data_IF_522753610118
#
_entry.id   IF_522753610118
#
_cell.length_a   1.000
_cell.length_b   1.000
_cell.length_c   1.000
_cell.angle_alpha   90.00
_cell.angle_beta   90.00
_cell.angle_gamma   90.00
#
_symmetry.space_group_name_H-M   'P 1'
#
loop_
_entity.id
_entity.type
_entity.pdbx_description
1 polymer ?
#
# COMPACT_ATOMS: atom_id res chain seq x y z
N UNK A 1 21.85 19.65 15.26
CA UNK A 1 21.05 20.09 14.19
C UNK A 1 20.02 18.38 14.44
N UNK A 2 18.88 18.45 14.29
CA UNK A 2 17.79 16.98 14.18
C UNK A 2 17.78 16.63 12.14
N UNK A 3 18.43 15.49 12.34
CA UNK A 3 18.69 14.55 10.61
C UNK A 3 17.27 15.23 9.98
N UNK A 4 17.42 15.73 8.91
CA UNK A 4 16.12 15.82 7.76
C UNK A 4 15.30 14.59 7.84
N UNK A 5 13.62 14.39 7.87
CA UNK A 5 13.32 13.34 7.25
C UNK A 5 13.20 12.81 6.30
N UNK A 6 13.51 11.81 6.23
CA UNK A 6 13.82 10.55 5.23
C UNK A 6 12.30 9.85 4.65
N UNK A 7 11.87 10.25 3.49
CA UNK A 7 10.58 9.42 3.08
C UNK A 7 11.39 8.39 2.07
N UNK A 8 10.84 7.01 2.09
CA UNK A 8 11.19 6.10 1.09
C UNK A 8 9.87 5.73 0.53
N UNK A 9 9.63 6.19 -1.34
CA UNK A 9 8.72 5.66 -1.95
C UNK A 9 9.34 4.95 -2.56
N UNK A 10 8.29 3.66 -2.50
CA UNK A 10 8.62 1.85 -3.13
C UNK A 10 7.20 2.03 -4.23
N UNK A 11 8.17 1.66 -5.45
CA UNK A 11 7.48 1.30 -6.45
C UNK A 11 8.18 0.20 -7.08
N UNK A 12 6.80 -0.79 -7.31
CA UNK A 12 6.70 -2.30 -7.99
C UNK A 12 6.78 -2.21 -9.09
N UNK A 13 7.30 -2.55 -10.15
CA UNK A 13 6.97 -2.35 -11.56
C UNK A 13 7.26 -3.45 -12.28
N UNK A 14 5.83 -4.05 -12.72
CA UNK A 14 5.54 -5.20 -13.86
C UNK A 14 4.24 -4.20 -14.61
N UNK A 15 4.63 -4.52 -16.18
CA UNK A 15 3.91 -4.53 -16.91
C UNK A 15 3.12 -2.84 -17.23
N UNK A 16 4.36 -1.89 -16.92
CA UNK A 16 3.57 -0.62 -16.73
C UNK A 16 3.66 0.69 -17.38
N UNK A 17 4.54 0.23 -18.58
CA UNK A 17 5.48 0.81 -20.00
C UNK A 17 4.87 1.90 -20.54
N UNK A 18 3.16 1.95 -20.43
CA UNK A 18 2.41 2.97 -20.81
C UNK A 18 2.40 3.85 -19.53
N UNK A 19 2.69 3.71 -18.74
CA UNK A 19 2.16 5.01 -17.25
C UNK A 19 3.31 4.96 -16.36
N UNK A 20 4.48 4.58 -16.71
CA UNK A 20 5.69 4.44 -15.98
C UNK A 20 6.24 6.01 -16.02
N UNK A 21 6.44 6.45 -17.15
CA UNK A 21 7.09 7.88 -17.64
C UNK A 21 5.96 9.03 -16.90
N UNK A 22 4.79 9.24 -16.55
CA UNK A 22 4.06 10.02 -15.82
C UNK A 22 4.31 9.69 -14.55
N UNK A 23 4.25 8.68 -14.04
CA UNK A 23 4.50 8.25 -12.67
C UNK A 23 5.87 8.69 -12.22
N UNK A 24 6.78 8.16 -13.31
CA UNK A 24 8.45 8.57 -12.74
C UNK A 24 8.43 10.01 -12.68
N UNK A 25 7.84 10.88 -13.48
CA UNK A 25 8.05 12.40 -13.65
C UNK A 25 7.04 12.87 -12.16
N UNK A 26 6.60 12.12 -11.81
CA UNK A 26 5.73 12.75 -10.68
C UNK A 26 6.52 12.67 -9.38
N UNK A 27 6.85 11.77 -9.32
CA UNK A 27 7.76 10.84 -8.47
C UNK A 27 9.26 11.53 -8.01
N UNK A 28 10.03 12.23 -9.21
CA UNK A 28 11.22 12.52 -9.26
C UNK A 28 10.84 14.45 -9.15
N UNK A 29 9.66 14.95 -9.55
CA UNK A 29 9.60 16.27 -9.51
C UNK A 29 9.03 16.74 -8.21
N UNK A 30 9.67 15.99 -6.81
CA UNK A 30 8.62 16.06 -5.90
C UNK A 30 9.55 17.50 -5.18
N UNK A 31 8.92 18.35 -4.24
CA UNK A 31 9.46 19.88 -3.67
C UNK A 31 9.76 19.34 -2.53
N UNK A 32 9.91 17.83 -1.88
CA UNK A 32 11.19 17.72 -0.84
C UNK A 32 12.18 16.54 -1.43
N UNK A 33 13.56 17.64 -0.55
CA UNK A 33 14.54 16.89 -1.56
C UNK A 33 14.77 15.61 -0.27
N UNK A 34 14.45 15.14 0.70
CA UNK A 34 14.84 13.85 1.21
C UNK A 34 14.19 12.42 1.30
N UNK A 35 13.92 12.25 0.12
CA UNK A 35 13.20 11.23 -0.58
C UNK A 35 14.14 10.17 -1.01
N UNK A 36 14.04 8.87 -0.68
CA UNK A 36 15.05 7.88 -1.06
C UNK A 36 13.78 6.94 -2.40
N UNK A 37 13.93 6.86 -3.42
CA UNK A 37 13.30 6.05 -4.36
C UNK A 37 13.65 4.58 -4.70
N UNK A 38 12.83 3.88 -4.18
CA UNK A 38 13.07 2.39 -4.49
C UNK A 38 12.01 1.90 -5.37
N UNK A 39 12.57 0.96 -6.46
CA UNK A 39 12.14 0.60 -7.84
C UNK A 39 11.93 -0.74 -7.57
N UNK A 40 11.28 -1.64 -7.50
CA UNK A 40 11.70 -3.50 -7.87
C UNK A 40 10.84 -3.73 -8.51
N UNK A 41 12.20 -4.08 -9.80
CA UNK A 41 11.49 -4.75 -11.21
C UNK A 41 11.25 -6.31 -10.38
N UNK A 42 9.95 -6.45 -10.86
CA UNK A 42 9.66 -7.74 -10.51
C UNK A 42 9.68 -8.81 -11.91
N UNK A 43 10.41 -8.91 -12.43
CA UNK A 43 10.80 -9.64 -14.20
C UNK A 43 10.25 -9.14 -15.01
N UNK A 44 9.13 -7.54 -14.97
CA UNK A 44 8.92 -7.53 -16.66
C UNK A 44 9.32 -7.72 -17.16
N UNK A 45 8.63 -7.88 -18.34
CA UNK A 45 8.73 -8.58 -19.93
C UNK A 45 8.53 -7.15 -20.73
N UNK A 46 7.79 -5.86 -20.41
CA UNK A 46 8.18 -4.78 -21.13
C UNK A 46 8.65 -3.89 -21.34
N UNK A 47 8.79 -2.51 -21.81
CA UNK A 47 9.45 -1.54 -21.66
C UNK A 47 9.61 -0.75 -20.46
N UNK A 48 9.17 -0.99 -19.54
CA UNK A 48 8.79 -0.31 -18.42
C UNK A 48 10.18 0.25 -17.84
N UNK A 49 11.15 -0.83 -17.72
CA UNK A 49 12.16 -0.81 -16.65
C UNK A 49 13.55 0.39 -17.91
N UNK A 50 13.34 -0.33 -19.10
CA UNK A 50 14.20 0.80 -20.02
C UNK A 50 13.51 2.29 -20.26
N UNK A 51 12.02 2.35 -19.97
CA UNK A 51 11.36 3.95 -20.30
C UNK A 51 11.96 4.69 -18.68
N UNK A 52 11.88 4.05 -17.92
CA UNK A 52 12.44 4.21 -16.36
C UNK A 52 13.87 5.00 -16.26
N UNK A 53 14.79 3.80 -16.95
CA UNK A 53 16.20 4.08 -17.20
C UNK A 53 16.52 5.17 -17.94
N UNK A 54 15.57 5.72 -19.10
CA UNK A 54 15.86 6.78 -19.93
C UNK A 54 15.56 7.99 -19.23
N UNK A 55 14.73 7.97 -18.67
CA UNK A 55 14.05 8.96 -17.89
C UNK A 55 15.25 9.53 -16.77
N UNK A 56 15.19 9.05 -16.23
CA UNK A 56 16.61 8.77 -15.05
C UNK A 56 18.02 9.64 -15.88
N UNK A 57 18.24 8.82 -16.54
CA UNK A 57 19.64 9.21 -17.22
C UNK A 57 19.26 10.78 -17.88
N UNK A 58 18.04 10.79 -18.31
CA UNK A 58 17.86 11.97 -19.30
C UNK A 58 17.85 13.77 -18.66
N UNK A 59 17.12 13.45 -17.34
CA UNK A 59 16.31 14.86 -16.75
C UNK A 59 16.81 14.22 -15.10
N UNK A 60 16.98 13.25 -15.01
CA UNK A 60 16.86 13.35 -13.59
C UNK A 60 18.43 12.53 -12.59
N UNK A 61 19.66 12.56 -13.62
CA UNK A 61 20.73 12.24 -13.07
C UNK A 61 21.22 12.92 -11.73
N UNK A 62 20.76 14.07 -11.33
CA UNK A 62 20.70 14.42 -10.00
C UNK A 62 20.72 13.58 -8.80
N UNK A 63 19.58 13.16 -8.79
CA UNK A 63 19.30 11.84 -7.97
C UNK A 63 19.43 10.65 -7.68
N UNK A 64 20.43 10.62 -8.48
CA UNK A 64 20.99 8.85 -8.77
C UNK A 64 21.40 8.65 -7.00
N UNK A 65 22.01 8.86 -6.62
CA UNK A 65 22.05 8.53 -5.04
C UNK A 65 20.95 8.01 -4.05
N UNK A 66 20.04 8.88 -4.37
CA UNK A 66 18.11 8.97 -4.08
C UNK A 66 17.59 7.38 -4.90
N UNK A 67 18.27 6.67 -5.10
CA UNK A 67 17.63 5.70 -6.80
C UNK A 67 17.82 4.82 -6.60
N UNK A 68 17.44 3.86 -5.64
CA UNK A 68 17.69 1.91 -5.80
C UNK A 68 16.42 1.55 -6.92
N UNK A 69 17.18 0.42 -7.25
CA UNK A 69 16.86 -0.50 -8.52
C UNK A 69 17.22 -1.69 -7.75
N UNK A 70 15.81 -2.64 -7.93
CA UNK A 70 16.50 -3.97 -7.38
C UNK A 70 15.48 -4.83 -8.57
N UNK A 71 16.18 -5.83 -8.71
CA UNK A 71 15.87 -6.61 -9.77
C UNK A 71 15.38 -8.08 -8.84
N UNK A 72 14.22 -8.86 -9.69
CA UNK A 72 13.57 -10.29 -8.95
C UNK A 72 12.91 -11.01 -10.26
N UNK A 73 13.17 -12.02 -10.24
CA UNK A 73 12.36 -12.74 -10.88
C UNK A 73 10.55 -12.58 -10.62
N UNK A 74 10.10 -12.74 -11.22
CA UNK A 74 8.13 -12.26 -10.89
C UNK A 74 7.95 -12.98 -9.97
N UNK A 75 7.50 -12.77 -8.63
CA UNK A 75 7.13 -13.30 -7.46
C UNK A 75 5.74 -12.98 -7.12
N UNK A 76 5.31 -11.57 -8.09
CA UNK A 76 4.28 -10.67 -7.91
C UNK A 76 4.17 -9.46 -6.85
N UNK A 77 3.04 -9.04 -6.90
CA UNK A 77 2.97 -7.93 -6.06
C UNK A 77 3.17 -7.43 -4.36
N UNK A 78 2.94 -8.60 -3.70
CA UNK A 78 3.10 -8.75 -2.49
C UNK A 78 4.62 -8.59 -2.37
N UNK A 79 5.56 -9.68 -2.74
CA UNK A 79 7.11 -9.70 -3.18
C UNK A 79 7.64 -9.40 -3.47
N UNK A 80 7.34 -8.21 -4.08
CA UNK A 80 7.93 -7.23 -4.29
C UNK A 80 7.80 -5.89 -3.64
N UNK A 81 6.77 -5.37 -3.06
CA UNK A 81 6.57 -4.45 -1.97
C UNK A 81 6.75 -4.90 -0.50
N UNK A 82 7.01 -6.18 -0.45
CA UNK A 82 8.41 -6.92 0.27
C UNK A 82 9.93 -6.32 0.23
N UNK A 83 9.89 -6.80 -0.60
CA UNK A 83 11.60 -6.51 -1.35
C UNK A 83 11.83 -5.09 -1.22
N UNK A 84 10.89 -3.88 -1.76
CA UNK A 84 11.03 -2.95 -1.28
C UNK A 84 11.13 -2.35 0.30
N UNK A 85 10.68 -2.54 0.56
CA UNK A 85 10.48 -2.38 2.42
C UNK A 85 11.79 -3.01 2.77
N UNK A 86 12.40 -3.87 2.27
CA UNK A 86 14.26 -4.39 2.76
C UNK A 86 15.00 -3.22 2.39
N UNK A 87 14.47 -3.06 1.26
CA UNK A 87 15.57 -1.79 0.58
C UNK A 87 15.50 -0.41 1.23
N UNK A 88 14.48 0.20 2.11
CA UNK A 88 13.84 1.43 2.19
C UNK A 88 14.67 1.66 3.39
N UNK A 89 15.42 2.80 3.61
CA UNK A 89 15.90 3.56 4.41
C UNK A 89 15.67 4.46 5.14
N UNK A 90 14.34 5.46 4.39
CA UNK A 90 13.65 6.33 4.88
C UNK A 90 13.34 6.16 6.56
N UNK A 91 13.00 7.30 7.19
CA UNK A 91 12.33 7.22 8.72
C UNK A 91 11.09 6.37 8.68
N UNK A 92 10.44 6.53 7.33
CA UNK A 92 9.00 6.59 7.15
C UNK A 92 8.79 6.05 5.69
N UNK A 93 8.07 4.92 5.08
CA UNK A 93 8.00 4.18 3.80
C UNK A 93 6.06 4.58 3.60
N UNK A 94 6.28 5.03 1.80
CA UNK A 94 4.96 5.45 1.24
C UNK A 94 5.14 4.48 -0.11
N UNK A 95 3.92 3.24 -0.22
CA UNK A 95 4.18 2.80 -1.27
C UNK A 95 3.25 3.35 -2.46
N UNK A 96 4.00 3.71 -3.56
CA UNK A 96 3.25 4.64 -4.99
C UNK A 96 3.35 3.60 -5.71
N UNK A 97 2.53 2.91 -6.36
CA UNK A 97 1.69 2.00 -7.85
C UNK A 97 2.16 3.02 -8.91
N UNK A 98 3.11 2.09 -9.92
CA UNK A 98 3.74 3.20 -11.13
C UNK A 98 2.60 2.92 -12.08
N UNK A 99 1.22 2.61 -12.15
CA UNK A 99 0.26 3.20 -12.85
C UNK A 99 -0.13 4.39 -12.32
N UNK A 100 -0.01 4.87 -11.08
CA UNK A 100 -1.01 6.09 -10.98
C UNK A 100 0.30 7.40 -10.73
N UNK A 101 0.10 8.46 -10.15
CA UNK A 101 0.78 9.47 -10.27
C UNK A 101 0.40 10.22 -8.55
N UNK A 102 1.46 11.30 -8.31
CA UNK A 102 1.11 11.83 -7.00
C UNK A 102 1.20 13.43 -7.19
N UNK A 103 0.99 14.30 -6.45
CA UNK A 103 0.96 15.63 -6.26
C UNK A 103 2.24 16.25 -5.63
N UNK A 104 2.48 17.16 -6.87
CA UNK A 104 3.78 17.68 -7.04
C UNK A 104 4.69 17.86 -5.61
N UNK A 105 3.51 18.50 -4.37
CA UNK A 105 4.01 18.78 -2.61
C UNK A 105 4.00 17.26 -2.33
N UNK A 106 3.30 16.78 -2.51
CA UNK A 106 2.67 15.75 -1.64
C UNK A 106 3.53 14.89 -0.67
N UNK A 107 5.14 14.72 -1.04
CA UNK A 107 6.00 14.28 0.30
C UNK A 107 6.04 15.31 1.09
N UNK A 108 6.20 17.04 0.73
CA UNK A 108 6.12 17.90 1.42
C UNK A 108 5.32 18.30 2.48
N UNK A 109 3.97 17.87 2.20
CA UNK A 109 3.06 17.91 2.77
C UNK A 109 3.09 16.76 4.22
N UNK A 110 3.12 15.58 3.70
CA UNK A 110 2.91 14.63 4.82
C UNK A 110 4.65 14.56 5.44
N UNK A 111 5.62 15.47 5.07
CA UNK A 111 6.54 15.06 6.21
C UNK A 111 6.37 16.53 7.12
N UNK A 112 6.00 17.72 6.80
CA UNK A 112 5.38 18.83 7.54
C UNK A 112 4.14 17.75 8.64
N UNK A 113 3.48 17.50 8.55
CA UNK A 113 2.81 16.76 9.40
C UNK A 113 3.20 15.49 10.20
N UNK A 114 4.06 14.85 9.56
CA UNK A 114 5.16 13.97 10.47
C UNK A 114 6.22 14.62 11.27
N UNK A 115 6.47 15.71 11.07
CA UNK A 115 7.67 16.37 12.00
C UNK A 115 7.30 16.94 13.23
N UNK A 116 5.61 17.79 12.56
CA UNK A 116 4.83 18.69 13.93
C UNK A 116 4.01 17.74 14.34
N UNK A 117 3.83 16.27 14.40
CA UNK A 117 2.98 15.47 14.82
C UNK A 117 3.58 13.80 15.73
N UNK A 118 4.78 13.65 15.10
CA UNK A 118 5.96 12.50 15.28
C UNK A 118 4.52 11.38 15.08
N UNK A 119 4.22 11.55 14.04
CA UNK A 119 2.65 10.56 14.20
C UNK A 119 3.71 8.92 13.33
N UNK A 120 3.02 8.03 13.47
CA UNK A 120 3.48 6.52 12.94
C UNK A 120 2.83 6.31 11.86
N UNK A 121 1.52 6.64 11.93
CA UNK A 121 1.07 7.05 10.16
C UNK A 121 0.26 8.31 9.81
N UNK A 122 0.31 8.32 8.20
CA UNK A 122 -0.20 9.76 8.00
C UNK A 122 -1.45 8.96 6.59
N UNK A 123 -2.37 9.60 6.75
CA UNK A 123 -3.27 8.70 5.49
C UNK A 123 -3.43 10.11 4.89
N UNK A 124 -4.15 10.02 3.53
CA UNK A 124 -4.63 11.25 2.95
C UNK A 124 -5.62 11.46 1.79
N UNK A 125 -6.63 12.13 1.78
CA UNK A 125 -7.41 11.86 0.42
C UNK A 125 -7.24 11.66 -0.64
N UNK A 126 -7.58 11.05 -1.81
CA UNK A 126 -7.24 11.03 -3.47
C UNK A 126 -8.21 11.19 -4.42
N UNK A 127 -7.57 11.61 -5.54
CA UNK A 127 -8.73 11.56 -6.49
C UNK A 127 -8.56 9.95 -7.38
N UNK A 128 -9.61 9.28 -8.09
CA UNK A 128 -10.08 8.76 -8.99
C UNK A 128 -10.08 8.90 -10.50
N UNK A 129 -8.80 8.80 -10.94
CA UNK A 129 -9.23 9.08 -12.64
C UNK A 129 -9.42 8.23 -13.49
N UNK A 130 -10.80 8.58 -14.68
CA UNK A 130 -11.25 8.05 -15.61
C UNK A 130 -10.95 8.85 -16.71
N UNK A 131 -11.55 7.84 -17.44
CA UNK A 131 -11.23 8.75 -19.42
C UNK A 131 -12.20 10.23 -19.41
N UNK A 132 -11.63 10.75 -19.26
CA UNK A 132 -12.33 12.40 -19.61
C UNK A 132 -13.48 12.81 -17.81
N UNK A 133 -13.13 12.25 -16.89
CA UNK A 133 -13.16 13.14 -15.93
C UNK A 133 -12.37 12.04 -14.83
N UNK A 134 -12.77 13.08 -13.26
CA UNK A 134 -11.87 12.83 -12.21
C UNK A 134 -12.86 12.87 -11.09
N UNK A 135 -12.77 12.02 -10.06
CA UNK A 135 -13.49 11.78 -8.40
C UNK A 135 -12.73 12.11 -8.04
N UNK A 136 -12.67 13.09 -6.13
CA UNK A 136 -12.20 13.14 -5.58
C UNK A 136 -13.20 12.42 -4.51
N UNK A 137 -12.38 11.68 -3.71
CA UNK A 137 -12.53 10.79 -2.73
C UNK A 137 -12.17 11.06 -1.66
N UNK A 138 -12.86 11.39 -0.81
CA UNK A 138 -12.06 12.19 1.02
C UNK A 138 -12.07 10.05 1.71
N UNK A 139 -11.74 10.35 2.78
CA UNK A 139 -11.20 9.18 4.07
C UNK A 139 -12.07 9.61 4.99
N UNK A 140 -12.58 8.81 5.72
CA UNK A 140 -13.25 9.08 7.09
C UNK A 140 -12.11 9.86 7.92
N UNK A 141 -12.95 9.95 9.48
CA UNK A 141 -11.90 10.67 10.07
C UNK A 141 -11.36 9.67 11.13
N UNK A 142 -10.35 9.10 10.77
CA UNK A 142 -9.83 8.10 11.95
C UNK A 142 -8.09 8.42 12.85
N UNK A 143 -8.52 7.97 13.74
CA UNK A 143 -7.43 8.35 15.09
C UNK A 143 -6.82 7.17 15.54
N UNK A 144 -5.69 7.32 16.60
CA UNK A 144 -5.27 5.96 17.45
C UNK A 144 -6.81 5.41 18.46
N UNK A 145 -7.35 6.69 19.19
CA UNK A 145 -8.40 5.92 19.76
C UNK A 145 -9.60 5.54 19.12
N UNK A 146 -9.54 5.48 17.48
CA UNK A 146 -10.71 4.85 16.91
C UNK A 146 -10.09 3.59 15.72
N UNK A 147 -8.84 3.64 15.77
CA UNK A 147 -8.38 2.18 15.30
C UNK A 147 -8.81 1.29 14.88
N UNK A 148 -10.04 0.48 16.03
CA UNK A 148 -10.51 -0.61 15.60
C UNK A 148 -11.48 -0.17 14.68
N UNK A 149 -12.53 1.30 14.86
CA UNK A 149 -13.52 1.22 13.82
C UNK A 149 -12.61 1.49 12.60
N UNK A 150 -11.50 2.22 12.43
CA UNK A 150 -10.71 2.28 11.10
C UNK A 150 -10.54 0.58 10.04
N UNK A 151 -10.19 -0.13 11.23
CA UNK A 151 -9.77 -1.67 10.44
C UNK A 151 -10.92 -1.92 10.01
N UNK A 152 -12.06 -2.03 10.94
CA UNK A 152 -13.83 -2.50 10.48
C UNK A 152 -14.37 -1.76 9.63
N UNK A 153 -13.93 -0.78 9.43
CA UNK A 153 -14.36 -0.09 8.32
C UNK A 153 -13.79 -0.05 6.75
N UNK A 154 -12.67 -0.41 6.97
CA UNK A 154 -11.54 -1.01 5.50
C UNK A 154 -11.83 -2.54 5.53
N UNK A 155 -12.62 -3.40 6.05
CA UNK A 155 -12.94 -4.77 5.95
C UNK A 155 -14.60 -4.29 5.49
N UNK A 156 -15.16 -3.50 5.48
CA UNK A 156 -16.67 -3.33 5.13
C UNK A 156 -17.07 -2.31 3.39
N UNK A 157 -15.90 -1.75 3.46
CA UNK A 157 -15.62 -0.79 2.21
C UNK A 157 -15.80 0.50 2.35
N UNK A 158 -16.00 1.01 3.65
CA UNK A 158 -16.25 2.22 4.12
C UNK A 158 -15.00 3.20 4.40
N UNK A 159 -13.93 2.25 4.68
CA UNK A 159 -12.60 3.33 4.64
C UNK A 159 -11.56 2.48 3.41
N UNK A 160 -10.42 2.79 3.53
CA UNK A 160 -9.49 2.79 1.78
C UNK A 160 -8.66 2.04 2.52
N UNK A 161 -9.04 0.54 2.32
CA UNK A 161 -7.97 -0.91 2.83
C UNK A 161 -6.54 -0.96 2.01
N UNK A 162 -6.42 0.24 1.07
CA UNK A 162 -5.27 0.07 0.07
C UNK A 162 -4.06 1.09 0.88
N UNK A 163 -2.72 0.60 0.81
CA UNK A 163 -1.49 0.90 1.27
C UNK A 163 -0.96 2.19 0.78
N UNK A 164 -1.38 2.64 -0.36
CA UNK A 164 -0.90 3.80 -1.17
C UNK A 164 -1.27 5.05 -0.71
N UNK A 165 -2.40 5.12 -0.69
CA UNK A 165 -2.72 6.13 0.36
C UNK A 165 -2.38 6.32 2.14
N UNK A 166 -1.48 5.79 2.15
CA UNK A 166 -0.26 5.84 3.35
C UNK A 166 0.57 5.98 3.89
N UNK A 167 1.17 7.07 4.66
CA UNK A 167 2.41 7.07 4.55
C UNK A 167 3.13 6.44 5.92
N UNK A 168 4.08 5.50 6.31
CA UNK A 168 4.10 4.80 7.34
C UNK A 168 5.57 4.65 8.14
N UNK A 169 5.81 5.11 9.16
CA UNK A 169 7.04 4.50 9.88
C UNK A 169 7.35 3.34 9.41
N UNK A 170 8.70 3.25 9.02
CA UNK A 170 9.37 2.39 9.22
C UNK A 170 9.78 1.35 9.88
N UNK A 171 9.54 1.19 11.47
CA UNK A 171 10.09 0.42 12.61
C UNK A 171 8.57 -0.36 12.39
N UNK A 172 7.46 0.23 12.15
CA UNK A 172 6.27 -0.28 11.82
C UNK A 172 6.37 -2.20 11.31
N UNK A 173 6.70 -2.06 9.58
CA UNK A 173 6.87 -2.72 9.15
C UNK A 173 8.14 -3.55 9.10
N UNK A 174 8.90 -3.59 10.65
CA UNK A 174 9.86 -4.45 11.33
C UNK A 174 9.67 -5.21 12.45
N UNK A 175 8.55 -4.87 12.86
CA UNK A 175 7.71 -5.43 13.97
C UNK A 175 7.49 -7.16 13.73
N UNK A 176 7.95 -7.78 14.87
CA UNK A 176 7.72 -9.13 15.13
C UNK A 176 6.08 -9.70 14.56
N UNK A 177 5.01 -8.61 14.91
CA UNK A 177 3.93 -8.62 14.71
C UNK A 177 3.13 -8.80 14.04
N UNK A 178 4.03 -8.41 13.01
CA UNK A 178 3.35 -7.98 11.44
C UNK A 178 3.29 -9.10 10.38
N UNK A 179 2.96 -10.13 9.89
CA UNK A 179 2.96 -11.37 8.80
C UNK A 179 2.72 -10.25 7.39
N UNK A 180 3.36 -11.13 6.58
CA UNK A 180 3.11 -10.56 5.03
C UNK A 180 2.22 -11.06 4.07
N UNK A 181 1.53 -10.49 3.38
CA UNK A 181 0.49 -11.30 2.70
C UNK A 181 1.51 -12.17 1.35
N UNK A 182 0.41 -13.41 0.68
CA UNK A 182 1.24 -14.22 0.17
C UNK A 182 0.51 -14.37 -1.31
N UNK A 183 -0.80 -13.93 -1.19
CA UNK A 183 -1.81 -13.80 -2.08
C UNK A 183 -1.79 -12.27 -2.67
N UNK A 184 -1.86 -11.65 -4.01
CA UNK A 184 -1.83 -10.52 -4.57
C UNK A 184 -3.08 -9.44 -4.39
N UNK A 185 -4.30 -10.61 -4.32
CA UNK A 185 -5.38 -10.15 -3.99
C UNK A 185 -5.85 -9.85 -2.59
N UNK A 186 -6.23 -8.50 -2.16
CA UNK A 186 -6.53 -7.98 -0.88
C UNK A 186 -5.61 -7.76 0.01
N UNK A 187 -3.87 -8.06 -0.04
CA UNK A 187 -2.62 -7.43 0.33
C UNK A 187 -2.22 -6.59 0.71
N UNK A 188 -3.04 -5.68 0.00
CA UNK A 188 -3.17 -3.76 0.62
C UNK A 188 -3.74 -4.26 1.99
N UNK A 189 -5.23 -4.42 2.04
CA UNK A 189 -5.71 -4.25 3.06
C UNK A 189 -5.43 -5.21 3.98
N UNK A 190 -5.15 -6.44 3.86
CA UNK A 190 -3.97 -7.30 4.58
C UNK A 190 -2.63 -6.44 5.56
N UNK A 191 -2.03 -6.05 5.20
CA UNK A 191 -1.21 -5.09 5.69
C UNK A 191 -1.36 -4.09 6.00
N UNK A 192 -2.31 -3.22 5.75
CA UNK A 192 -2.81 -1.79 6.17
C UNK A 192 -3.52 -2.04 7.57
N UNK A 193 -4.20 -2.96 7.71
CA UNK A 193 -5.11 -3.08 8.79
C UNK A 193 -4.03 -3.36 10.11
N UNK A 194 -3.18 -4.33 9.64
CA UNK A 194 -1.80 -4.69 10.63
C UNK A 194 -0.93 -3.31 11.34
N UNK A 195 -1.09 -2.68 9.84
CA UNK A 195 -0.19 -1.54 10.01
C UNK A 195 -0.59 -0.45 11.15
N UNK A 196 -2.05 -0.02 10.64
CA UNK A 196 -2.79 0.82 11.46
C UNK A 196 -2.95 -0.03 12.66
N UNK A 197 -3.43 -1.18 13.13
CA UNK A 197 -3.09 -1.62 14.67
C UNK A 197 -2.11 -1.33 15.18
N UNK A 198 -0.65 -1.83 14.91
CA UNK A 198 0.30 -1.61 15.74
C UNK A 198 0.45 0.21 15.62
N UNK A 199 0.09 0.98 15.00
CA UNK A 199 0.63 2.15 14.93
C UNK A 199 0.00 2.88 16.28
N UNK A 200 0.79 3.25 17.25
CA UNK A 200 0.65 4.19 18.50
C UNK A 200 -0.10 5.81 17.66
N UNK A 201 -0.09 6.41 17.20
CA UNK A 201 -0.57 7.83 16.44
C UNK A 201 -0.80 7.93 15.02
N UNK A 202 -2.17 8.14 14.65
CA UNK A 202 -2.48 8.27 13.27
C UNK A 202 -3.26 9.61 13.18
N UNK A 203 -2.73 10.17 11.88
CA UNK A 203 -3.17 11.66 11.61
C UNK A 203 -4.17 11.51 10.36
N UNK A 204 -4.89 12.07 9.80
CA UNK A 204 -5.45 12.54 8.86
C UNK A 204 -5.01 13.99 8.31
N UNK A 205 -4.28 13.63 6.69
CA UNK A 205 -4.10 14.62 6.41
C UNK A 205 -5.08 14.84 5.13
N UNK A 206 -6.05 16.07 5.40
CA UNK A 206 -7.11 15.93 4.16
C UNK A 206 -6.88 17.07 3.08
N UNK A 207 -5.64 16.27 2.96
CA UNK A 207 -5.91 16.39 1.35
C UNK A 207 -5.50 15.85 0.05
N UNK A 208 -5.77 16.17 -1.31
CA UNK A 208 -5.92 15.08 -2.10
C UNK A 208 -4.53 15.01 -2.95
N UNK A 209 -4.08 13.99 -2.38
CA UNK A 209 -2.35 13.96 -2.40
C UNK A 209 -1.88 12.66 -3.48
N UNK A 210 -2.90 11.97 -4.31
CA UNK A 210 -2.81 10.39 -4.71
C UNK A 210 -3.56 10.36 -6.09
N UNK A 211 -3.76 10.38 -7.49
CA UNK A 211 -3.70 10.02 -8.37
C UNK A 211 -4.53 8.38 -8.64
N UNK A 212 -5.16 7.85 -8.45
CA UNK A 212 -5.65 6.61 -8.49
C UNK A 212 -6.01 6.10 -9.92
N UNK A 213 -5.24 5.56 -11.01
CA UNK A 213 -5.82 5.58 -12.24
C UNK A 213 -7.01 4.09 -12.31
N UNK A 214 -8.15 5.13 -13.08
CA UNK A 214 -9.08 3.54 -13.39
C UNK A 214 -9.26 3.26 -14.59
N UNK A 215 -8.88 3.60 -15.76
CA UNK A 215 -8.89 3.48 -16.91
C UNK A 215 -7.55 2.61 -17.57
N UNK A 216 -7.07 1.93 -16.79
CA UNK A 216 -5.98 0.76 -16.99
C UNK A 216 -6.55 -0.16 -17.46
N UNK A 217 -6.50 -1.25 -18.67
CA UNK A 217 -7.21 -2.03 -18.69
C UNK A 217 -6.33 -3.83 -18.20
N UNK A 218 -5.25 -3.40 -17.73
CA UNK A 218 -4.23 -4.33 -17.23
C UNK A 218 -4.50 -4.03 -15.46
N UNK A 219 -4.93 -3.45 -15.38
CA UNK A 219 -5.08 -3.21 -13.67
C UNK A 219 -5.65 -4.65 -13.16
N UNK A 220 -4.66 -5.72 -12.24
CA UNK A 220 -5.06 -6.63 -11.00
C UNK A 220 -6.07 -7.03 -10.97
N UNK A 221 -6.95 -5.45 -10.57
CA UNK A 221 -8.22 -5.30 -10.21
C UNK A 221 -9.61 -5.63 -11.11
N UNK A 222 -8.92 -5.99 -12.55
CA UNK A 222 -10.08 -6.42 -13.65
C UNK A 222 -9.67 -7.61 -13.93
N UNK A 223 -9.12 -8.12 -13.13
CA UNK A 223 -8.61 -9.93 -13.84
C UNK A 223 -9.30 -10.68 -12.97
N UNK A 224 -9.58 -12.10 -13.56
CA UNK A 224 -9.97 -13.14 -13.02
C UNK A 224 -10.52 -12.95 -11.67
N UNK A 225 -12.30 -12.66 -11.93
CA UNK A 225 -12.81 -13.02 -10.11
C UNK A 225 -12.76 -13.82 -9.56
N UNK A 226 -12.88 -15.15 -9.68
CA UNK A 226 -13.26 -16.33 -9.14
C UNK A 226 -11.56 -16.59 -8.39
N UNK A 227 -10.65 -16.34 -8.85
CA UNK A 227 -8.94 -15.94 -8.59
C UNK A 227 -8.67 -15.15 -7.34
N UNK A 228 -9.38 -14.17 -7.58
CA UNK A 228 -9.50 -13.18 -6.79
C UNK A 228 -10.01 -13.08 -5.30
N UNK A 229 -11.48 -13.63 -5.42
CA UNK A 229 -12.00 -13.75 -4.51
C UNK A 229 -11.10 -14.96 -3.77
N UNK A 230 -10.70 -15.74 -3.99
CA UNK A 230 -10.00 -17.10 -3.47
C UNK A 230 -8.89 -16.38 -2.47
N UNK A 231 -8.19 -15.52 -3.47
CA UNK A 231 -6.80 -15.14 -2.79
C UNK A 231 -7.44 -14.54 -1.73
N UNK A 232 -8.31 -13.62 -1.80
CA UNK A 232 -8.97 -12.77 -0.68
C UNK A 232 -9.20 -13.25 0.44
N UNK A 233 -9.60 -14.35 0.19
CA UNK A 233 -10.40 -15.38 1.42
C UNK A 233 -9.27 -15.94 1.79
N UNK A 234 -8.20 -16.45 1.05
CA UNK A 234 -7.15 -17.19 1.77
C UNK A 234 -5.99 -16.13 2.68
N UNK A 235 -5.63 -14.87 1.93
CA UNK A 235 -5.18 -13.87 2.96
C UNK A 235 -5.87 -13.66 3.97
N UNK A 236 -7.46 -13.11 4.24
CA UNK A 236 -7.80 -12.84 5.35
C UNK A 236 -8.07 -14.44 6.31
N UNK A 237 -8.02 -15.60 5.54
CA UNK A 237 -7.92 -16.23 6.78
C UNK A 237 -6.24 -16.72 7.68
N UNK A 238 -5.59 -16.46 6.60
CA UNK A 238 -4.33 -16.04 7.44
C UNK A 238 -4.15 -15.15 8.22
N UNK A 239 -4.60 -14.31 8.52
CA UNK A 239 -4.89 -12.64 8.77
C UNK A 239 -5.52 -12.98 10.40
N UNK A 240 -6.93 -13.52 10.16
CA UNK A 240 -7.48 -14.44 11.23
C UNK A 240 -7.02 -15.07 12.34
N UNK A 241 -6.06 -16.59 11.76
CA UNK A 241 -5.23 -17.23 12.32
C UNK A 241 -3.76 -16.76 13.24
N UNK A 242 -3.76 -15.82 12.70
CA UNK A 242 -2.44 -14.97 13.13
C UNK A 242 -2.87 -14.10 14.48
N UNK A 243 -4.01 -13.66 14.43
CA UNK A 243 -4.53 -12.66 15.18
C UNK A 243 -5.56 -13.66 16.39
N UNK A 244 -5.70 -14.93 15.93
CA UNK A 244 -6.10 -15.38 17.38
C UNK A 244 -5.51 -16.34 18.32
N UNK A 245 -3.99 -16.46 17.34
CA UNK A 245 -2.85 -17.25 18.37
C UNK A 245 -2.61 -15.93 18.91
N UNK A 246 -2.55 -14.48 19.10
CA UNK A 246 -2.01 -13.27 19.88
C UNK A 246 -3.03 -13.12 21.09
N UNK A 247 -2.56 -13.51 22.34
CA UNK A 247 -3.08 -13.48 23.47
C UNK A 247 -3.61 -12.17 24.30
N UNK A 248 -2.73 -11.29 24.00
CA UNK A 248 -2.78 -9.97 24.52
C UNK A 248 -2.60 -8.83 23.60
N UNK A 249 -3.27 -7.40 23.99
CA UNK A 249 -3.18 -6.22 24.01
C UNK A 249 -4.05 -5.33 22.46
N UNK A 250 -4.69 -6.19 21.95
CA UNK A 250 -5.32 -5.84 20.36
C UNK A 250 -6.24 -7.25 20.05
N UNK A 251 -7.49 -7.38 21.07
CA UNK A 251 -8.23 -8.14 20.21
C UNK A 251 -8.64 -7.91 19.27
N UNK A 252 -8.17 -7.57 17.68
CA UNK A 252 -8.89 -7.74 16.80
C UNK A 252 -9.69 -8.77 16.21
N UNK A 253 -9.16 -9.95 16.54
CA UNK A 253 -10.33 -11.12 16.86
C UNK A 253 -11.61 -10.97 16.94
N UNK A 254 -12.08 -10.09 17.96
CA UNK A 254 -13.46 -9.94 18.04
C UNK A 254 -13.84 -8.99 16.55
N UNK A 255 -12.90 -7.94 16.93
CA UNK A 255 -13.55 -6.73 15.35
C UNK A 255 -13.29 -7.22 13.92
N UNK A 256 -12.15 -8.58 13.75
CA UNK A 256 -12.11 -9.18 12.77
C UNK A 256 -12.96 -10.59 12.42
N UNK A 257 -12.93 -11.54 13.56
CA UNK A 257 -13.77 -12.32 13.42
C UNK A 257 -14.90 -12.24 12.63
N UNK A 258 -16.20 -11.40 13.39
CA UNK A 258 -17.07 -11.39 12.25
C UNK A 258 -17.29 -11.03 10.92
N UNK A 259 -16.75 -9.75 10.38
CA UNK A 259 -16.91 -9.36 9.31
C UNK A 259 -15.56 -10.33 7.98
N UNK A 260 -14.30 -10.76 8.99
CA UNK A 260 -13.71 -12.03 8.17
C UNK A 260 -14.74 -13.03 7.51
N UNK A 261 -15.13 -13.80 8.77
CA UNK A 261 -15.85 -14.74 9.05
C UNK A 261 -17.04 -14.76 8.30
N UNK A 262 -17.56 -13.63 7.93
CA UNK A 262 -18.60 -14.09 7.16
C UNK A 262 -18.49 -13.54 5.72
N UNK A 263 -17.16 -13.00 5.32
CA UNK A 263 -16.80 -12.93 4.09
C UNK A 263 -16.33 -14.09 3.35
N UNK A 264 -15.80 -14.94 4.38
CA UNK A 264 -14.69 -16.04 3.48
C UNK A 264 -15.71 -17.08 3.56
N UNK A 265 -17.02 -17.26 5.09
CA UNK A 265 -18.05 -17.93 4.67
C UNK A 265 -19.07 -17.74 3.24
N UNK A 266 -18.80 -16.62 2.58
CA UNK A 266 -19.68 -15.86 1.56
C UNK A 266 -19.33 -16.28 0.51
N UNK A 267 -17.64 -16.46 0.48
CA UNK A 267 -16.72 -16.54 -1.18
C UNK A 267 -16.66 -17.86 -1.00
N UNK A 268 -16.80 -18.71 0.16
CA UNK A 268 -16.34 -20.47 0.50
C UNK A 268 -17.85 -20.83 -0.56
N UNK A 269 -18.63 -20.29 -0.15
CA UNK A 269 -20.26 -20.94 -0.81
C UNK A 269 -20.51 -20.08 -2.15
N UNK A 270 -20.39 -19.44 -2.43
CA UNK A 270 -20.57 -18.64 -3.95
C UNK A 270 -19.84 -19.17 -4.77
N UNK A 271 -18.43 -19.29 -4.08
CA UNK A 271 -17.62 -19.61 -5.83
C UNK A 271 -16.84 -21.65 -5.27
N UNK A 272 -17.72 -22.27 -4.27
CA UNK A 272 -17.56 -23.17 -3.83
C UNK A 272 -15.52 -23.78 -3.79
N UNK A 273 -15.25 -22.74 -2.59
CA UNK A 273 -13.76 -23.06 -2.32
C UNK A 273 -13.20 -23.81 -0.96
N UNK A 274 -14.32 -25.18 -0.55
CA UNK A 274 -13.78 -25.92 0.15
C UNK A 274 -13.36 -25.13 1.63
N UNK A 275 -13.50 -23.79 1.83
CA UNK A 275 -12.78 -23.18 2.81
C UNK A 275 -13.82 -22.99 4.60
N UNK A 276 -14.76 -24.00 3.70
CA UNK A 276 -15.96 -23.84 5.09
C UNK A 276 -15.33 -25.03 6.50
N UNK A 277 -14.94 -25.79 6.15
CA UNK A 277 -13.76 -26.42 7.50
C UNK A 277 -12.79 -25.74 7.93
N UNK A 278 -12.61 -24.55 7.51
CA UNK A 278 -10.81 -24.09 8.18
C UNK A 278 -11.59 -22.86 9.43
N UNK A 279 -12.86 -22.94 9.10
CA UNK A 279 -13.43 -21.54 9.65
C UNK A 279 -13.90 -22.36 10.89
N UNK A 280 -14.61 -23.64 11.05
CA UNK A 280 -15.21 -24.51 11.81
C UNK A 280 -14.56 -24.57 13.28
N UNK A 281 -13.55 -24.83 13.05
CA UNK A 281 -12.00 -25.09 13.92
C UNK A 281 -11.49 -23.90 14.63
#
# INVERSE_FOLDING_TARGET
MKTPLTISLIAPVYGVEKYIARFAESVFCQSYPYIQFVFVNDGTKDASMDVLNAIIKDRFTHLKEQIVIVNQDNAGLPAARRKGIEYATGDYIWHVDPDDWIEKDAVEKIAAVISATDCDLVYFDLIKEYQGRSKIKREGEYSSLNKERYIKDMFYHKAFGCIWNKCVKRSLYKSDKLIYPEYTYGEDTFLTTQLVGLAGSIVHLKEVLYHYRKDNPQAITRQNHRKRHREYALNFLRLYDHYRKQPDHMNPVYILSCPIRRRVLWYSIIYNLGLIRKISR
#
